data_IF_594448023841
#
_entry.id   IF_594448023841
#
_cell.length_a   1.000
_cell.length_b   1.000
_cell.length_c   1.000
_cell.angle_alpha   90.00
_cell.angle_beta   90.00
_cell.angle_gamma   90.00
#
_symmetry.space_group_name_H-M   'P 1'
#
loop_
_entity.id
_entity.type
_entity.pdbx_description
1 polymer ?
#
# COMPACT_ATOMS: atom_id res chain seq x y z
N UNK A 1 10.81 24.73 -7.95
CA UNK A 1 10.77 23.47 -8.53
C UNK A 1 9.79 21.95 -7.68
N UNK A 2 9.03 21.34 -8.22
CA UNK A 2 8.87 20.10 -7.79
C UNK A 2 9.57 18.82 -8.39
N UNK A 3 10.35 18.62 -7.84
CA UNK A 3 11.45 17.24 -8.14
C UNK A 3 9.94 16.43 -8.34
N UNK A 4 9.61 16.00 -9.57
CA UNK A 4 8.61 15.08 -10.18
C UNK A 4 9.93 13.75 -10.46
N UNK A 5 9.60 12.50 -9.74
CA UNK A 5 10.24 11.36 -9.80
C UNK A 5 9.39 11.13 -11.45
N UNK A 6 10.33 10.78 -12.32
CA UNK A 6 9.43 10.70 -13.65
C UNK A 6 9.20 9.04 -13.81
N UNK A 7 9.25 7.90 -12.52
CA UNK A 7 9.34 6.97 -12.61
C UNK A 7 8.15 6.78 -11.37
N UNK A 8 7.54 8.09 -10.53
CA UNK A 8 6.62 7.78 -9.57
C UNK A 8 5.17 7.00 -9.69
N UNK A 9 4.80 7.20 -11.00
CA UNK A 9 3.69 5.91 -11.36
C UNK A 9 3.84 4.98 -11.49
N UNK A 10 4.81 4.25 -12.07
CA UNK A 10 5.29 3.08 -11.95
C UNK A 10 5.32 2.23 -10.80
N UNK A 11 6.16 2.94 -9.88
CA UNK A 11 6.25 2.35 -8.58
C UNK A 11 4.97 2.44 -7.83
N UNK A 12 4.17 3.50 -8.04
CA UNK A 12 2.47 3.43 -7.65
C UNK A 12 1.83 2.66 -7.81
N UNK A 13 1.74 2.20 -9.68
CA UNK A 13 0.82 1.42 -9.94
C UNK A 13 1.22 -0.16 -9.43
N UNK A 14 2.69 -0.39 -9.13
CA UNK A 14 3.13 -1.33 -8.58
C UNK A 14 2.29 -1.69 -7.10
N UNK A 15 2.55 -0.22 -6.48
CA UNK A 15 2.35 -0.73 -4.86
C UNK A 15 0.69 -0.73 -4.99
N UNK A 16 -0.26 -0.06 -5.91
CA UNK A 16 -1.48 -0.60 -6.42
C UNK A 16 -1.94 -1.96 -6.47
N UNK A 17 -0.99 -2.50 -7.48
CA UNK A 17 -1.23 -4.44 -8.38
C UNK A 17 -0.76 -4.70 -6.66
N UNK A 18 0.09 -4.59 -5.48
CA UNK A 18 0.15 -5.28 -4.88
C UNK A 18 -0.84 -5.26 -3.58
N UNK A 19 -1.28 -3.74 -3.58
CA UNK A 19 -2.38 -3.70 -2.39
C UNK A 19 -3.68 -4.89 -2.94
N UNK A 20 -4.21 -4.43 -3.94
CA UNK A 20 -5.24 -5.68 -4.94
C UNK A 20 -4.78 -7.06 -4.48
N UNK A 21 -3.89 -7.09 -4.46
CA UNK A 21 -3.18 -8.80 -4.77
C UNK A 21 -3.03 -9.20 -3.08
N UNK A 22 -2.79 -8.69 -1.95
CA UNK A 22 -2.79 -8.64 -0.71
C UNK A 22 -4.54 -8.68 -0.24
N UNK A 23 -5.47 -7.56 -0.83
CA UNK A 23 -7.17 -7.65 -0.31
C UNK A 23 -7.44 -8.76 -0.68
N UNK A 24 -6.81 -9.44 -2.01
CA UNK A 24 -7.36 -10.48 -2.48
C UNK A 24 -7.41 -12.03 -1.51
N UNK A 25 -6.08 -11.79 -1.22
CA UNK A 25 -5.31 -12.59 -0.65
C UNK A 25 -5.76 -13.20 1.38
N UNK A 26 -5.54 -11.95 1.77
CA UNK A 26 -6.97 -12.10 2.94
C UNK A 26 -8.10 -12.37 3.03
N UNK A 27 -9.03 -11.82 1.98
CA UNK A 27 -10.57 -12.28 1.54
C UNK A 27 -10.25 -14.14 1.82
N UNK A 28 -9.82 -14.30 0.84
CA UNK A 28 -9.55 -15.73 0.72
C UNK A 28 -9.01 -16.41 1.78
N UNK A 29 -8.00 -16.13 2.97
CA UNK A 29 -7.76 -16.29 3.73
C UNK A 29 -8.69 -16.44 5.02
N UNK A 30 -9.62 -15.42 5.27
CA UNK A 30 -10.99 -15.47 6.41
C UNK A 30 -11.39 -16.85 5.61
N UNK A 31 -12.21 -16.11 4.51
CA UNK A 31 -13.59 -17.12 3.82
C UNK A 31 -12.61 -18.86 3.58
N UNK A 32 -11.80 -19.18 3.59
CA UNK A 32 -10.91 -20.38 4.27
C UNK A 32 -10.98 -20.81 5.41
N UNK A 33 -10.80 -19.93 6.22
CA UNK A 33 -10.94 -20.38 7.87
C UNK A 33 -12.63 -20.09 8.31
N UNK A 34 -13.24 -19.98 7.94
CA UNK A 34 -14.81 -20.05 8.10
C UNK A 34 -15.49 -20.98 6.90
N UNK A 35 -14.91 -21.60 5.82
CA UNK A 35 -15.53 -22.46 5.04
C UNK A 35 -16.25 -22.07 4.30
N UNK A 36 -16.30 -20.95 4.14
CA UNK A 36 -16.99 -20.14 2.68
C UNK A 36 -16.96 -20.47 1.40
N UNK A 37 -17.43 -20.59 0.86
CA UNK A 37 -16.83 -20.30 -1.13
C UNK A 37 -16.51 -18.60 -1.02
N UNK A 38 -15.44 -17.97 -1.73
CA UNK A 38 -15.78 -16.62 -2.28
C UNK A 38 -14.84 -16.65 -3.42
N UNK A 39 -16.05 -15.82 -3.94
CA UNK A 39 -15.84 -15.17 -5.18
C UNK A 39 -14.60 -14.50 -5.59
N UNK A 40 -14.09 -15.12 -6.86
CA UNK A 40 -13.21 -14.34 -7.19
C UNK A 40 -12.56 -12.82 -7.49
N UNK A 41 -14.02 -12.12 -8.12
CA UNK A 41 -14.30 -10.73 -8.43
C UNK A 41 -14.88 -10.08 -7.41
N UNK A 42 -14.32 -8.87 -6.85
CA UNK A 42 -14.70 -8.11 -5.50
C UNK A 42 -15.96 -7.74 -6.38
N UNK A 43 -17.28 -6.87 -5.70
CA UNK A 43 -18.44 -6.34 -6.24
C UNK A 43 -17.60 -4.97 -5.94
N UNK A 44 -16.72 -4.47 -5.40
CA UNK A 44 -16.69 -3.26 -5.11
C UNK A 44 -14.98 -3.37 -4.96
N UNK A 45 -14.23 -2.50 -5.62
CA UNK A 45 -13.08 -2.22 -5.44
C UNK A 45 -12.39 -0.54 -5.60
N UNK A 46 -11.83 0.02 -4.17
CA UNK A 46 -11.70 1.59 -4.61
C UNK A 46 -10.91 1.62 -3.50
N UNK A 47 -9.86 2.32 -4.26
CA UNK A 47 -8.65 2.93 -4.35
C UNK A 47 -8.54 3.90 -3.10
N UNK A 48 -8.01 3.70 -1.83
CA UNK A 48 -8.29 4.69 -0.71
C UNK A 48 -6.98 5.85 -1.11
N UNK A 49 -7.57 6.90 -1.05
CA UNK A 49 -6.30 7.85 -1.72
C UNK A 49 -5.26 7.99 -0.79
N UNK A 50 -4.14 7.64 -1.37
CA UNK A 50 -2.77 7.38 -0.38
C UNK A 50 -2.39 9.12 -0.57
N UNK A 51 -2.13 9.72 1.08
CA UNK A 51 -1.79 10.95 0.97
C UNK A 51 -0.07 10.33 0.65
N UNK A 52 0.16 11.69 -0.96
CA UNK A 52 1.31 11.26 -1.22
C UNK A 52 2.63 11.34 -0.16
N UNK A 53 3.77 10.74 0.25
CA UNK A 53 4.45 10.21 1.29
C UNK A 53 5.07 11.88 1.15
N UNK A 54 4.98 12.57 1.94
CA UNK A 54 5.57 13.73 2.38
C UNK A 54 6.90 13.39 3.27
N UNK A 55 8.03 13.73 2.59
CA UNK A 55 9.49 13.10 2.94
C UNK A 55 9.40 13.34 4.62
N UNK A 56 9.26 12.09 5.23
CA UNK A 56 9.64 12.40 6.42
C UNK A 56 10.80 13.30 7.26
N UNK A 57 10.43 14.53 7.72
CA UNK A 57 11.45 15.44 7.59
C UNK A 57 12.21 15.31 8.87
N UNK A 58 13.35 14.83 8.79
CA UNK A 58 14.44 14.47 10.17
C UNK A 58 13.83 15.06 11.42
N UNK A 59 13.09 13.88 12.76
CA UNK A 59 13.37 14.29 14.16
C UNK A 59 15.05 14.93 14.22
N UNK A 60 15.03 16.07 14.19
CA UNK A 60 16.50 16.50 14.55
C UNK A 60 16.74 16.43 15.93
N UNK A 61 17.17 15.09 16.72
CA UNK A 61 18.00 14.69 17.58
C UNK A 61 19.36 15.38 17.55
N UNK A 62 19.65 16.78 17.74
CA UNK A 62 20.68 17.38 18.21
C UNK A 62 22.12 16.36 18.90
N UNK A 63 22.56 15.75 17.87
CA UNK A 63 24.12 14.94 18.27
C UNK A 63 24.75 15.52 17.59
N UNK A 64 25.62 16.46 17.87
CA UNK A 64 27.25 16.81 17.21
C UNK A 64 28.02 15.94 17.06
N UNK A 65 28.18 15.60 15.54
CA UNK A 65 29.32 14.74 14.93
C UNK A 65 29.60 15.55 13.50
N UNK A 66 30.87 15.50 13.18
CA UNK A 66 31.80 16.35 12.36
C UNK A 66 31.81 15.67 10.72
N UNK A 67 30.57 14.97 10.49
CA UNK A 67 30.59 14.70 8.90
C UNK A 67 28.64 14.88 8.62
N UNK A 68 28.95 15.84 7.43
CA UNK A 68 27.59 15.92 7.01
C UNK A 68 26.71 14.55 6.57
N UNK A 69 25.66 14.32 7.33
CA UNK A 69 24.88 13.19 7.61
C UNK A 69 24.62 13.07 6.11
N UNK A 70 24.56 11.77 5.33
CA UNK A 70 24.58 11.36 4.39
C UNK A 70 23.49 10.89 4.24
N UNK A 71 22.17 11.75 5.11
CA UNK A 71 20.68 11.40 4.91
C UNK A 71 20.06 10.71 2.95
N UNK A 72 20.45 9.43 3.58
CA UNK A 72 19.19 8.53 2.47
C UNK A 72 17.76 8.82 2.75
N UNK A 73 17.45 9.64 1.60
CA UNK A 73 16.18 9.81 1.68
C UNK A 73 15.56 8.63 1.09
N UNK A 74 15.21 7.21 1.79
CA UNK A 74 14.08 6.36 1.24
C UNK A 74 13.10 6.96 0.99
N UNK A 75 12.54 7.01 -0.13
CA UNK A 75 11.19 6.95 -0.53
C UNK A 75 10.36 5.84 -0.71
N UNK A 76 9.47 5.84 0.60
CA UNK A 76 8.58 4.61 0.21
C UNK A 76 7.05 5.04 -0.11
N UNK A 77 6.58 4.00 -1.24
CA UNK A 77 5.46 4.41 -2.04
C UNK A 77 4.28 3.56 -1.06
N UNK A 78 3.17 4.11 -0.77
CA UNK A 78 2.38 3.18 -0.12
C UNK A 78 0.92 3.19 -1.26
N UNK A 79 0.56 2.35 -1.33
CA UNK A 79 -0.52 2.24 -1.91
C UNK A 79 -1.70 1.58 -0.91
N UNK A 80 -3.36 2.34 -0.49
CA UNK A 80 -4.33 1.62 0.24
C UNK A 80 -5.61 1.23 -0.53
N UNK A 81 -5.95 0.01 -0.94
CA UNK A 81 -7.45 -0.67 -1.62
C UNK A 81 -8.28 -1.11 -0.21
N UNK A 82 -9.59 -0.70 -0.71
CA UNK A 82 -10.49 -1.03 0.16
C UNK A 82 -11.65 -2.20 -1.39
N UNK A 83 -11.81 -3.59 -1.19
CA UNK A 83 -12.47 -4.36 -1.50
C UNK A 83 -13.09 -5.12 -0.92
N UNK A 84 -14.37 -5.18 -1.75
CA UNK A 84 -15.59 -6.29 -0.70
C UNK A 84 -16.18 -7.56 -1.61
N UNK A 85 -15.61 -8.64 -1.63
CA UNK A 85 -16.15 -9.82 -1.74
C UNK A 85 -17.37 -10.08 -1.58
N UNK A 86 -18.32 -10.80 -2.47
CA UNK A 86 -18.88 -11.60 -2.14
C UNK A 86 -18.69 -13.05 -1.40
N UNK A 87 -19.37 -13.87 -0.90
CA UNK A 87 -19.89 -15.17 -0.39
C UNK A 87 -20.73 -15.66 -0.59
N UNK A 88 -21.24 -17.06 -0.86
CA UNK A 88 -22.39 -18.03 -0.65
C UNK A 88 -22.12 -19.00 0.17
N UNK A 89 -23.37 -19.24 0.95
CA UNK A 89 -23.61 -20.46 1.73
C UNK A 89 -23.76 -21.40 1.17
N UNK A 90 -23.14 -22.70 1.17
CA UNK A 90 -23.14 -24.45 0.82
C UNK A 90 -24.34 -24.88 1.10
N UNK A 91 -25.89 -24.79 0.23
CA UNK A 91 -27.08 -25.23 0.83
C UNK A 91 -26.60 -26.67 1.38
#
# INVERSE_FOLDING_TARGET
>A
MEFRLANEQAHYQQALALAVKNAKEKALAIARALSLPLYDTPIELKEQSSIRPSPYGPAVLSVSSSAPPVQTQDVVITAVVEAVFAYSFIS
#
